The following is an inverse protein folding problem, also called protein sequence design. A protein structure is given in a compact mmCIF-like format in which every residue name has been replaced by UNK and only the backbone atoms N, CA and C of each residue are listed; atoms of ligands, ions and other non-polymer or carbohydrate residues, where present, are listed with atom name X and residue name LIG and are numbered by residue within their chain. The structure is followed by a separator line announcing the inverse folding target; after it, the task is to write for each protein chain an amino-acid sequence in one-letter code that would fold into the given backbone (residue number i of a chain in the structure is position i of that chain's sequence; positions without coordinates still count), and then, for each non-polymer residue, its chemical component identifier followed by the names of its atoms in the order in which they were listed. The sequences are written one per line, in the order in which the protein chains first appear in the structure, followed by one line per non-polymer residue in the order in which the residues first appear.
data_IF_859119052773
#
_entry.id   IF_859119052773
#
_cell.length_a   1.000
_cell.length_b   1.000
_cell.length_c   1.000
_cell.angle_alpha   90.00
_cell.angle_beta   90.00
_cell.angle_gamma   90.00
#
_symmetry.space_group_name_H-M   'P 1'
#
loop_
_entity.id
_entity.type
_entity.pdbx_description
1 polymer ?
#
# COMPACT_ATOMS: atom_id res chain seq x y z
N UNK A 1 12.94 -11.21 38.03
CA UNK A 1 11.67 -10.88 38.05
C UNK A 1 11.10 -12.10 37.04
N UNK A 2 9.65 -12.23 37.55
CA UNK A 2 9.28 -13.61 37.55
C UNK A 2 8.42 -13.36 36.41
N UNK A 3 9.03 -14.25 35.10
CA UNK A 3 7.98 -14.78 33.81
C UNK A 3 6.48 -14.68 34.85
N UNK A 4 5.34 -13.86 34.17
CA UNK A 4 3.95 -13.98 34.27
C UNK A 4 3.67 -15.09 33.38
N UNK A 5 3.35 -16.46 33.78
CA UNK A 5 3.07 -17.39 32.98
C UNK A 5 1.68 -17.36 32.14
N UNK A 6 1.91 -16.78 30.75
CA UNK A 6 0.49 -16.23 30.18
C UNK A 6 -0.70 -17.43 30.55
N UNK A 7 -1.72 -16.95 31.20
CA UNK A 7 -2.84 -18.21 31.33
C UNK A 7 -3.76 -18.08 30.80
N UNK A 8 -3.31 -17.58 29.43
CA UNK A 8 -4.08 -17.80 28.32
C UNK A 8 -3.87 -18.46 27.13
N UNK A 9 -3.99 -19.57 26.49
CA UNK A 9 -3.29 -20.05 25.35
C UNK A 9 -3.29 -19.38 24.00
N UNK A 10 -2.86 -18.84 23.54
CA UNK A 10 -2.58 -17.41 22.21
C UNK A 10 -2.87 -18.54 21.36
N UNK A 11 -2.95 -18.71 19.65
CA UNK A 11 -2.67 -19.51 18.40
C UNK A 11 -1.12 -19.20 18.67
N UNK A 12 -0.53 -20.94 18.21
CA UNK A 12 0.88 -20.82 18.23
C UNK A 12 1.37 -19.71 17.21
N UNK A 13 0.56 -20.32 16.00
CA UNK A 13 0.89 -18.84 15.31
C UNK A 13 0.77 -17.57 15.22
N UNK A 14 0.98 -16.96 16.44
CA UNK A 14 0.82 -15.69 16.68
C UNK A 14 1.99 -15.56 17.35
N UNK A 15 2.93 -16.86 18.20
CA UNK A 15 4.11 -16.36 19.32
C UNK A 15 5.20 -15.70 18.14
N UNK A 16 5.39 -16.08 17.45
CA UNK A 16 6.70 -15.73 16.87
C UNK A 16 6.24 -13.99 15.67
N UNK A 17 4.81 -13.91 15.86
CA UNK A 17 4.80 -12.32 15.12
C UNK A 17 4.90 -11.21 16.06
N UNK A 18 5.66 -10.35 15.05
CA UNK A 18 6.22 -8.66 15.99
C UNK A 18 5.01 -8.16 15.56
N UNK A 19 4.13 -7.07 16.22
CA UNK A 19 3.19 -6.15 16.22
C UNK A 19 4.01 -5.36 14.83
N UNK A 20 2.98 -4.72 13.85
CA UNK A 20 3.14 -3.49 13.33
C UNK A 20 3.61 -2.78 13.71
N UNK A 21 5.01 -2.44 13.58
CA UNK A 21 5.53 -0.81 13.88
C UNK A 21 5.45 0.42 13.17
N UNK A 22 4.07 1.01 13.63
CA UNK A 22 3.73 2.55 12.79
C UNK A 22 4.58 3.38 12.72
N UNK A 23 5.09 3.78 11.56
CA UNK A 23 5.88 5.41 11.47
C UNK A 23 5.14 6.09 12.86
N UNK A 24 6.08 7.23 12.52
CA UNK A 24 7.05 8.15 13.65
C UNK A 24 5.20 9.27 13.35
N UNK A 25 4.91 9.75 14.21
CA UNK A 25 3.63 10.81 14.06
C UNK A 25 4.88 11.84 13.98
N UNK A 26 3.68 12.69 13.67
CA UNK A 26 4.33 13.90 13.65
C UNK A 26 4.37 15.15 15.21
N UNK A 27 3.35 14.67 15.64
CA UNK A 27 2.99 14.81 16.95
C UNK A 27 4.32 14.64 17.99
N UNK A 28 4.38 13.37 18.26
CA UNK A 28 5.31 12.38 18.75
C UNK A 28 6.64 13.00 18.12
N UNK A 29 7.10 13.40 17.13
CA UNK A 29 8.36 14.24 17.09
C UNK A 29 8.40 15.29 16.98
N UNK A 30 7.33 16.43 16.96
CA UNK A 30 7.76 17.73 17.80
C UNK A 30 7.68 17.68 19.60
N UNK A 31 7.03 16.50 19.85
CA UNK A 31 7.45 16.73 21.48
C UNK A 31 9.08 16.06 22.10
N UNK A 32 9.59 15.48 20.59
CA UNK A 32 10.64 14.86 21.16
C UNK A 32 11.73 15.34 20.63
N UNK A 33 11.99 17.08 19.56
CA UNK A 33 12.71 17.69 18.91
C UNK A 33 12.41 18.93 19.70
N UNK A 34 11.17 19.81 20.12
CA UNK A 34 10.79 20.83 20.84
C UNK A 34 10.74 21.58 19.87
N UNK A 35 11.24 23.24 19.86
CA UNK A 35 11.25 23.97 19.21
C UNK A 35 9.73 24.39 18.36
N UNK A 36 9.92 25.19 16.80
CA UNK A 36 8.99 25.74 16.17
C UNK A 36 9.61 25.12 14.59
N UNK A 37 10.56 24.48 14.87
CA UNK A 37 10.95 23.19 13.30
C UNK A 37 9.66 23.01 12.99
N UNK A 38 9.74 23.73 11.17
CA UNK A 38 8.78 22.69 10.05
C UNK A 38 9.06 20.92 10.44
N UNK A 39 7.94 20.45 10.71
CA UNK A 39 7.84 18.96 10.64
C UNK A 39 7.22 18.31 9.70
N UNK A 40 7.69 17.76 8.86
CA UNK A 40 7.16 17.26 7.34
C UNK A 40 7.66 15.52 7.49
N UNK A 41 6.12 14.97 7.22
CA UNK A 41 6.04 13.26 7.61
C UNK A 41 5.95 12.75 6.21
N UNK A 42 7.09 11.98 5.80
CA UNK A 42 6.57 11.72 4.31
C UNK A 42 7.51 10.04 4.35
N UNK A 43 6.51 9.88 5.92
CA UNK A 43 7.34 7.89 5.79
C UNK A 43 5.62 7.26 5.35
N UNK A 44 4.34 7.33 5.08
CA UNK A 44 3.61 6.49 5.30
C UNK A 44 2.27 6.74 3.59
N UNK A 45 3.50 7.33 2.59
CA UNK A 45 2.59 7.67 1.13
C UNK A 45 1.36 7.91 1.23
N UNK A 46 1.05 8.94 2.21
CA UNK A 46 -0.30 9.65 2.04
C UNK A 46 -0.21 10.62 0.95
N UNK A 47 -1.11 11.42 0.55
CA UNK A 47 -1.38 12.06 -0.39
C UNK A 47 -1.34 13.32 0.50
N UNK A 48 -0.24 14.06 -0.09
CA UNK A 48 0.57 15.40 0.86
C UNK A 48 -1.29 16.38 0.38
N UNK A 49 -1.79 16.19 -0.21
CA UNK A 49 -3.36 17.10 -0.71
C UNK A 49 -4.31 16.42 0.69
N UNK A 50 -5.11 17.13 0.86
CA UNK A 50 -6.21 16.85 1.83
C UNK A 50 -7.16 15.82 0.80
N UNK A 51 -7.91 15.80 1.67
CA UNK A 51 -9.46 15.14 0.66
C UNK A 51 -9.92 16.26 -0.80
N UNK A 52 -10.54 15.77 -1.35
CA UNK A 52 -10.80 16.06 -2.26
C UNK A 52 -12.17 17.20 -1.79
N UNK A 53 -12.43 18.55 -2.23
CA UNK A 53 -13.48 19.00 -1.62
C UNK A 53 -14.48 18.66 -1.70
N UNK A 54 -15.25 18.23 -2.65
CA UNK A 54 -16.74 17.43 -2.35
C UNK A 54 -16.97 16.58 -1.15
N UNK A 55 -15.14 15.57 -0.93
CA UNK A 55 -15.62 15.12 -0.19
C UNK A 55 -15.41 15.35 1.54
N UNK A 56 -15.02 16.45 1.61
CA UNK A 56 -15.08 17.56 2.83
C UNK A 56 -16.22 18.04 2.80
N UNK A 57 -17.09 18.29 2.17
CA UNK A 57 -18.40 18.53 2.27
C UNK A 57 -19.51 17.14 2.61
N UNK A 58 -19.04 16.74 1.96
CA UNK A 58 -20.04 15.79 2.32
C UNK A 58 -19.80 14.55 3.57
N UNK A 59 -18.46 15.11 3.94
CA UNK A 59 -18.14 14.48 5.28
C UNK A 59 -19.06 16.03 6.54
N UNK A 60 -18.73 16.93 6.32
CA UNK A 60 -19.29 17.99 7.20
C UNK A 60 -20.95 17.57 7.23
N UNK A 61 -21.54 17.44 5.73
CA UNK A 61 -22.87 17.03 6.24
C UNK A 61 -23.09 16.05 7.20
N UNK A 62 -22.54 15.02 6.95
CA UNK A 62 -22.70 13.48 7.39
C UNK A 62 -22.47 13.47 8.93
N UNK A 63 -21.45 14.20 9.43
CA UNK A 63 -21.74 14.01 10.68
C UNK A 63 -22.43 14.35 11.80
N UNK A 64 -23.68 14.74 11.60
CA UNK A 64 -25.01 14.92 12.38
C UNK A 64 -25.27 13.84 12.42
N UNK A 65 -25.07 12.78 11.71
CA UNK A 65 -25.88 11.61 11.50
C UNK A 65 -25.38 10.33 11.88
N UNK A 66 -24.08 10.62 12.81
CA UNK A 66 -22.98 9.56 13.39
C UNK A 66 -23.18 8.87 14.37
N UNK A 67 -24.57 9.18 14.61
CA UNK A 67 -25.04 8.30 16.31
C UNK A 67 -26.34 6.72 15.48
N UNK A 68 -25.77 6.50 14.07
CA UNK A 68 -26.60 5.35 13.33
C UNK A 68 -25.66 5.05 12.23
N UNK A 69 -25.57 3.82 12.16
CA UNK A 69 -24.79 2.78 11.19
C UNK A 69 -24.85 3.12 10.39
N UNK A 70 -24.05 3.07 9.43
CA UNK A 70 -24.08 2.78 7.73
C UNK A 70 -24.31 1.96 7.08
N UNK A 71 -25.29 1.85 5.98
CA UNK A 71 -25.51 0.97 5.04
C UNK A 71 -24.34 -0.35 4.65
N UNK A 72 -24.79 -1.08 5.77
CA UNK A 72 -23.31 -2.27 5.80
C UNK A 72 -23.04 -3.25 4.63
N UNK A 73 -24.17 -3.05 3.64
CA UNK A 73 -23.87 -3.45 2.44
C UNK A 73 -22.88 -2.51 1.40
N UNK A 74 -23.25 -1.27 1.73
CA UNK A 74 -22.03 -0.25 0.73
C UNK A 74 -23.03 -0.19 -0.35
N UNK A 75 -24.06 -0.21 -0.90
CA UNK A 75 -24.80 -0.65 -1.94
C UNK A 75 -24.59 0.30 -3.12
N UNK A 76 -24.91 2.28 -2.87
CA UNK A 76 -24.49 3.15 -3.25
C UNK A 76 -22.71 2.76 -3.60
N UNK A 77 -21.73 3.16 -3.01
CA UNK A 77 -20.72 2.96 -3.35
C UNK A 77 -20.08 1.77 -3.97
N UNK A 78 -20.67 0.49 -3.84
CA UNK A 78 -20.38 -0.72 -4.57
C UNK A 78 -21.29 -0.63 -6.48
N UNK A 79 -22.23 0.19 -6.26
CA UNK A 79 -22.68 0.56 -7.34
C UNK A 79 -22.35 1.42 -8.27
N UNK A 80 -21.72 2.37 -7.46
CA UNK A 80 -20.77 3.79 -8.19
C UNK A 80 -19.22 3.41 -8.49
N UNK A 81 -18.66 2.56 -7.87
CA UNK A 81 -17.58 2.02 -8.33
C UNK A 81 -17.41 0.97 -9.62
N UNK A 82 -18.63 0.27 -10.03
CA UNK A 82 -18.92 -0.52 -10.67
C UNK A 82 -19.25 0.18 -11.93
N UNK A 83 -20.05 1.13 -11.97
CA UNK A 83 -20.41 2.08 -13.12
C UNK A 83 -19.29 2.51 -13.71
N UNK A 84 -18.34 2.85 -13.16
CA UNK A 84 -16.82 3.64 -12.95
C UNK A 84 -16.24 2.25 -13.67
N UNK A 85 -16.20 1.23 -13.46
CA UNK A 85 -15.19 0.49 -14.10
C UNK A 85 -16.12 -0.64 -14.92
N UNK A 86 -16.95 -0.98 -15.18
CA UNK A 86 -17.66 -1.54 -16.33
C UNK A 86 -17.90 -3.04 -15.47
N UNK A 87 -17.45 -2.96 -14.38
CA UNK A 87 -17.84 -3.99 -13.81
C UNK A 87 -19.26 -4.39 -13.12
N UNK A 88 -19.85 -5.90 -12.86
CA UNK A 88 -21.26 -5.43 -11.89
C UNK A 88 -21.20 -5.60 -10.22
N UNK A 89 -21.91 -4.76 -9.77
CA UNK A 89 -21.65 -4.81 -8.07
C UNK A 89 -21.56 -5.67 -7.63
N UNK A 90 -21.82 -6.94 -7.56
CA UNK A 90 -21.61 -8.30 -7.01
C UNK A 90 -20.24 -8.94 -6.96
N UNK A 91 -19.23 -8.08 -8.41
CA UNK A 91 -17.88 -8.00 -8.53
C UNK A 91 -17.05 -7.22 -7.25
N UNK A 92 -17.58 -6.16 -6.75
CA UNK A 92 -16.97 -5.27 -6.34
C UNK A 92 -17.08 -5.65 -4.59
N UNK A 93 -15.86 -5.56 -4.43
CA UNK A 93 -15.91 -5.32 -2.78
C UNK A 93 -15.18 -4.28 -2.03
N UNK A 94 -16.06 -3.76 -1.17
CA UNK A 94 -15.20 -2.37 -0.29
C UNK A 94 -14.95 -2.82 1.03
N UNK A 95 -14.06 -2.48 1.80
CA UNK A 95 -13.34 -2.22 2.90
C UNK A 95 -12.66 -1.44 3.64
N UNK A 96 -12.64 -1.27 5.07
CA UNK A 96 -11.83 -0.58 6.02
C UNK A 96 -10.15 -0.57 5.72
N UNK A 97 -10.19 -0.10 4.25
CA UNK A 97 -8.69 0.04 3.55
C UNK A 97 -8.53 -0.88 2.63
N UNK A 98 -7.52 -0.87 2.04
CA UNK A 98 -7.32 -2.78 1.36
C UNK A 98 -6.85 -3.83 2.12
N UNK A 99 -5.97 -3.52 3.43
CA UNK A 99 -5.79 -3.94 4.23
C UNK A 99 -6.66 -5.11 4.56
N UNK A 100 -7.99 -4.63 5.41
CA UNK A 100 -8.95 -4.97 5.49
C UNK A 100 -9.52 -6.26 4.56
N UNK A 101 -9.39 -5.81 3.36
CA UNK A 101 -9.97 -6.71 2.24
C UNK A 101 -8.64 -8.14 1.81
N UNK A 102 -7.34 -7.78 2.61
CA UNK A 102 -6.84 -9.14 2.45
C UNK A 102 -6.52 -9.86 3.20
N UNK A 103 -6.63 -8.99 4.71
CA UNK A 103 -7.06 -9.82 5.69
C UNK A 103 -8.36 -11.23 5.57
N UNK A 104 -9.33 -10.22 5.06
CA UNK A 104 -10.79 -10.99 4.96
C UNK A 104 -10.53 -12.11 3.91
N UNK A 105 -9.58 -11.60 2.73
CA UNK A 105 -9.11 -12.92 1.45
C UNK A 105 -8.53 -13.91 2.48
N UNK A 106 -7.28 -13.49 3.32
CA UNK A 106 -7.04 -14.72 4.31
C UNK A 106 -7.36 -15.56 4.90
N UNK A 107 -8.73 -14.99 5.30
CA UNK A 107 -9.63 -15.48 6.34
C UNK A 107 -10.89 -16.64 5.85
N UNK A 108 -11.14 -16.00 4.90
CA UNK A 108 -12.43 -16.81 3.65
C UNK A 108 -12.00 -17.86 2.20
N UNK A 109 -10.48 -17.83 2.76
CA UNK A 109 -9.63 -18.41 1.71
C UNK A 109 -8.82 -19.91 1.96
N UNK A 110 -8.19 -19.48 3.16
CA UNK A 110 -6.67 -19.98 3.65
C UNK A 110 -7.11 -20.42 4.76
N UNK A 111 -6.47 -22.24 4.50
CA UNK A 111 -6.65 -23.25 5.67
C UNK A 111 -4.65 -23.15 6.66
N UNK A 112 -4.49 -23.79 7.51
CA UNK A 112 -2.95 -23.95 7.97
C UNK A 112 -2.61 -24.63 6.76
N UNK A 113 -1.59 -24.58 6.79
CA UNK A 113 -0.47 -24.80 5.51
C UNK A 113 -0.75 -24.44 4.14
N UNK A 114 -1.84 -23.78 3.82
CA UNK A 114 -1.90 -23.21 2.62
C UNK A 114 -1.28 -22.18 2.28
N UNK A 115 -0.22 -22.19 1.41
CA UNK A 115 0.61 -21.95 0.39
C UNK A 115 0.26 -20.03 -0.15
N UNK A 116 0.68 -18.96 0.31
CA UNK A 116 0.45 -17.92 -0.88
C UNK A 116 2.12 -17.08 -0.94
N UNK A 117 1.83 -16.96 -2.35
CA UNK A 117 3.20 -16.71 -3.44
C UNK A 117 3.04 -15.20 -3.51
N UNK A 118 4.59 -14.35 -3.14
CA UNK A 118 4.78 -12.76 -3.63
C UNK A 118 5.95 -12.32 -3.75
N UNK A 119 6.13 -11.68 -4.55
CA UNK A 119 7.66 -11.29 -4.73
C UNK A 119 7.82 -10.30 -3.26
N UNK A 120 9.62 -10.40 -3.00
CA UNK A 120 9.84 -9.95 -1.19
C UNK A 120 11.05 -8.83 -1.72
N UNK A 121 11.47 -7.60 -1.22
CA UNK A 121 10.42 -7.02 -0.56
C UNK A 121 9.64 -6.27 -1.37
N UNK A 122 8.40 -6.94 -0.11
CA UNK A 122 6.71 -5.92 -0.88
C UNK A 122 6.26 -5.42 0.68
N UNK A 123 4.62 -5.25 0.02
CA UNK A 123 3.92 -4.91 1.24
C UNK A 123 3.65 -5.65 2.77
N UNK A 124 3.81 -5.22 3.51
CA UNK A 124 4.35 -6.28 4.89
C UNK A 124 2.94 -6.65 6.04
N UNK A 125 1.42 -6.55 5.27
CA UNK A 125 0.51 -6.72 5.25
C UNK A 125 0.58 -8.43 4.54
N UNK A 126 0.86 -8.05 3.49
CA UNK A 126 1.09 -9.62 2.97
C UNK A 126 1.27 -11.08 3.73
N UNK A 127 3.22 -11.02 4.45
CA UNK A 127 2.56 -12.18 5.24
C UNK A 127 2.30 -12.03 6.61
N UNK A 128 2.12 -10.70 6.92
CA UNK A 128 0.81 -10.46 8.21
C UNK A 128 -0.19 -11.50 8.44
N UNK A 129 -1.35 -11.15 7.07
CA UNK A 129 -2.35 -11.32 7.01
C UNK A 129 -2.35 -13.19 7.06
N UNK A 130 -1.39 -13.94 5.73
CA UNK A 130 -1.42 -15.07 5.73
C UNK A 130 -0.78 -15.84 7.35
N UNK A 131 0.20 -15.37 7.86
CA UNK A 131 0.75 -16.18 9.26
C UNK A 131 -0.73 -16.01 9.95
N UNK A 132 -1.22 -15.09 10.16
CA UNK A 132 -2.68 -14.91 11.29
C UNK A 132 -3.40 -16.17 11.13
N UNK A 133 -3.67 -16.87 9.73
CA UNK A 133 -4.64 -17.83 9.90
C UNK A 133 -3.60 -19.30 9.66
N UNK A 134 -2.30 -19.47 9.96
CA UNK A 134 -1.43 -19.96 9.74
C UNK A 134 -1.43 -20.85 8.25
N UNK A 135 -1.42 -20.25 7.40
CA UNK A 135 -0.60 -20.29 5.91
C UNK A 135 0.18 -19.75 5.90
N UNK A 136 1.09 -20.27 5.00
CA UNK A 136 2.63 -20.31 4.87
C UNK A 136 2.98 -18.78 3.48
N UNK A 137 3.23 -18.25 4.10
CA UNK A 137 4.12 -16.94 3.22
C UNK A 137 5.40 -17.56 2.22
N UNK A 138 5.00 -17.51 0.77
CA UNK A 138 5.85 -17.95 0.19
C UNK A 138 6.59 -16.68 -0.58
N UNK A 139 7.73 -16.76 -0.13
CA UNK A 139 8.33 -15.54 -0.43
C UNK A 139 9.54 -15.21 -1.41
N UNK A 140 9.67 -14.80 -2.73
CA UNK A 140 10.36 -14.67 -3.76
C UNK A 140 10.90 -13.66 -4.37
N UNK A 141 12.61 -13.84 -4.25
CA UNK A 141 13.01 -12.29 -4.08
C UNK A 141 12.74 -11.29 -5.30
N UNK A 142 12.72 -10.21 -5.80
CA UNK A 142 12.82 -9.28 -6.68
C UNK A 142 13.70 -9.70 -7.29
N UNK A 143 13.41 -9.36 -8.54
CA UNK A 143 14.52 -9.32 -9.69
C UNK A 143 15.94 -8.32 -9.75
N UNK A 144 16.81 -8.15 -10.65
CA UNK A 144 18.23 -6.94 -9.83
C UNK A 144 17.52 -5.97 -10.72
N UNK A 145 16.67 -5.47 -11.20
CA UNK A 145 15.50 -3.95 -11.48
C UNK A 145 14.82 -3.71 -9.99
N UNK A 146 14.59 -4.69 -9.26
CA UNK A 146 13.55 -4.54 -8.03
C UNK A 146 12.51 -4.52 -8.35
N UNK A 147 11.96 -5.42 -9.19
CA UNK A 147 10.72 -5.57 -9.92
C UNK A 147 10.34 -7.27 -9.39
N UNK A 148 8.68 -7.33 -9.72
CA UNK A 148 8.14 -8.46 -9.65
C UNK A 148 9.20 -9.82 -10.66
N UNK A 149 9.69 -10.40 -9.56
CA UNK A 149 10.06 -11.91 -10.96
C UNK A 149 8.86 -13.32 -10.73
N UNK A 150 8.23 -12.87 -11.99
CA UNK A 150 6.87 -13.74 -12.30
C UNK A 150 7.70 -14.64 -12.42
N UNK A 151 8.50 -14.95 -13.21
CA UNK A 151 8.82 -16.70 -13.74
C UNK A 151 9.19 -17.04 -12.36
N UNK A 152 10.08 -16.66 -11.53
CA UNK A 152 10.49 -17.31 -10.20
C UNK A 152 9.35 -17.38 -9.67
N UNK A 153 8.08 -16.51 -9.35
CA UNK A 153 6.82 -16.49 -8.95
C UNK A 153 6.05 -17.77 -9.38
N UNK A 154 6.06 -18.00 -10.60
CA UNK A 154 5.56 -19.08 -11.09
C UNK A 154 6.14 -20.34 -10.74
N UNK A 155 7.25 -20.08 -10.60
CA UNK A 155 7.92 -21.55 -10.31
C UNK A 155 8.05 -22.44 -8.80
N UNK A 156 7.56 -21.17 -7.95
CA UNK A 156 7.37 -21.00 -6.53
C UNK A 156 5.79 -21.71 -6.58
N UNK A 157 4.71 -21.92 -7.45
CA UNK A 157 3.74 -22.19 -7.23
C UNK A 157 3.79 -23.45 -6.81
N UNK A 158 3.32 -24.32 -6.10
CA UNK A 158 2.50 -25.68 -5.56
C UNK A 158 1.44 -26.43 -5.90
N UNK A 159 0.94 -27.86 -5.43
CA UNK A 159 -0.21 -27.86 -5.20
C UNK A 159 -0.74 -27.65 -3.64
N UNK A 160 -0.69 -26.71 -2.85
CA UNK A 160 -0.58 -26.15 -1.47
C UNK A 160 -1.09 -24.82 -1.97
N UNK A 161 -0.43 -23.78 -2.68
CA UNK A 161 -0.75 -22.29 -3.46
C UNK A 161 -2.27 -22.06 -3.54
N UNK A 162 -2.76 -21.31 -2.57
CA UNK A 162 -4.10 -20.19 -3.18
C UNK A 162 -4.48 -19.04 -3.42
N UNK A 163 -3.50 -18.57 -3.08
CA UNK A 163 -3.09 -17.15 -3.52
C UNK A 163 -1.95 -16.84 -4.27
N UNK A 164 -1.45 -16.05 -5.02
CA UNK A 164 -0.52 -14.95 -5.22
C UNK A 164 -1.34 -13.31 -5.42
N UNK A 165 -0.45 -13.06 -4.59
CA UNK A 165 -0.38 -11.28 -4.83
C UNK A 165 0.97 -10.77 -5.41
N UNK A 166 0.56 -9.75 -5.97
CA UNK A 166 0.90 -9.51 -7.29
C UNK A 166 0.72 -7.45 -6.97
N UNK A 167 1.86 -6.96 -6.27
CA UNK A 167 1.90 -5.53 -6.00
C UNK A 167 2.43 -4.27 -7.17
N UNK A 168 1.53 -3.91 -7.75
CA UNK A 168 1.87 -3.07 -8.83
C UNK A 168 0.90 -1.56 -9.04
N UNK A 169 1.98 -0.46 -9.08
CA UNK A 169 3.35 -0.56 -8.65
C UNK A 169 3.87 -1.13 -7.09
N UNK A 170 4.80 -1.91 -7.04
CA UNK A 170 5.17 -2.51 -5.64
C UNK A 170 5.31 -1.52 -4.78
N UNK A 171 5.07 -2.01 -3.62
CA UNK A 171 5.49 -1.12 -2.05
C UNK A 171 6.47 -2.10 -1.32
N UNK A 172 7.88 -1.89 -1.64
CA UNK A 172 8.41 -0.10 -1.07
C UNK A 172 9.21 -0.22 -2.57
N UNK A 173 9.22 -0.85 -3.51
CA UNK A 173 10.52 -0.24 -4.36
C UNK A 173 9.87 0.66 -5.46
N UNK A 174 8.49 0.95 -5.89
CA UNK A 174 7.42 1.78 -6.68
C UNK A 174 7.74 1.11 -8.15
N UNK A 175 8.77 -0.03 -8.37
CA UNK A 175 8.85 -0.36 -9.56
C UNK A 175 7.54 -1.05 -10.28
N UNK A 176 7.84 -1.85 -11.20
CA UNK A 176 5.73 -1.73 -11.83
C UNK A 176 6.20 -3.34 -12.74
N UNK A 177 5.36 -3.99 -12.95
CA UNK A 177 5.67 -5.23 -13.59
C UNK A 177 4.58 -4.84 -15.47
N UNK A 178 4.86 -4.63 -16.36
CA UNK A 178 3.91 -4.64 -17.78
C UNK A 178 2.77 -5.19 -17.75
N UNK A 179 1.74 -4.91 -18.36
CA UNK A 179 0.76 -5.77 -18.70
C UNK A 179 0.57 -6.69 -19.14
N UNK A 180 2.05 -6.70 -20.68
CA UNK A 180 1.57 -8.13 -21.04
C UNK A 180 2.36 -9.45 -20.33
N UNK A 181 3.46 -8.94 -19.41
CA UNK A 181 3.79 -9.97 -18.92
C UNK A 181 2.84 -10.18 -17.40
N UNK A 182 2.30 -9.36 -16.76
CA UNK A 182 1.06 -9.46 -16.29
C UNK A 182 0.03 -10.33 -16.69
N UNK A 183 -0.08 -10.21 -17.81
CA UNK A 183 -1.63 -11.05 -17.84
C UNK A 183 -0.54 -12.40 -18.36
N UNK A 184 0.50 -12.69 -19.27
CA UNK A 184 0.88 -13.33 -19.65
C UNK A 184 0.97 -15.00 -17.96
N UNK A 185 1.84 -14.28 -17.10
CA UNK A 185 2.09 -14.76 -15.89
C UNK A 185 0.36 -15.31 -14.94
N UNK A 186 -0.18 -14.20 -14.84
CA UNK A 186 -1.53 -15.10 -14.64
C UNK A 186 -2.36 -16.26 -15.76
N UNK A 187 -2.05 -15.87 -16.54
CA UNK A 187 -2.59 -17.25 -17.63
C UNK A 187 -2.04 -18.32 -17.48
N UNK A 188 -0.76 -18.52 -16.94
CA UNK A 188 0.45 -19.12 -16.34
C UNK A 188 -0.44 -20.04 -15.08
N UNK A 189 -0.98 -19.22 -14.37
CA UNK A 189 -1.79 -20.12 -13.29
C UNK A 189 -2.34 -20.94 -13.06
N UNK A 190 -2.61 -22.17 -12.39
CA UNK A 190 -3.20 -22.72 -12.33
C UNK A 190 -4.73 -22.13 -11.51
N UNK A 191 -5.79 -22.68 -12.08
CA UNK A 191 -7.53 -22.04 -12.26
C UNK A 191 -8.04 -22.18 -10.86
N UNK A 192 -7.76 -23.02 -9.84
CA UNK A 192 -7.92 -22.42 -8.59
C UNK A 192 -6.69 -21.89 -7.56
N UNK A 193 -5.75 -21.26 -8.35
CA UNK A 193 -5.19 -20.24 -7.52
C UNK A 193 -5.46 -18.61 -7.94
N UNK A 194 -5.85 -18.41 -6.96
CA UNK A 194 -6.58 -16.53 -7.10
C UNK A 194 -5.44 -15.71 -7.05
N UNK A 195 -5.27 -14.59 -8.15
CA UNK A 195 -4.09 -13.93 -8.54
C UNK A 195 -5.05 -12.44 -7.48
N UNK A 196 -4.23 -11.93 -7.14
CA UNK A 196 -4.49 -10.69 -6.56
C UNK A 196 -3.67 -9.42 -7.00
N UNK A 197 -4.12 -8.73 -7.61
CA UNK A 197 -3.37 -7.68 -7.97
C UNK A 197 -4.01 -6.31 -7.24
N UNK A 198 -2.63 -5.87 -6.43
CA UNK A 198 -2.99 -4.70 -5.71
C UNK A 198 -2.38 -3.58 -6.23
N UNK A 199 -3.26 -2.33 -6.82
CA UNK A 199 -3.17 -1.32 -7.16
C UNK A 199 -3.25 0.15 -6.87
N UNK A 200 -2.41 -0.04 -5.66
CA UNK A 200 -2.64 0.18 -4.50
C UNK A 200 -1.89 2.16 -4.94
N UNK A 201 -1.45 1.92 -6.42
CA UNK A 201 -0.62 3.30 -6.99
C UNK A 201 -1.01 3.63 -8.29
N UNK A 202 -1.88 2.71 -8.43
CA UNK A 202 -2.58 2.92 -10.21
C UNK A 202 -2.94 4.13 -11.12
N UNK A 203 -3.17 5.08 -9.76
CA UNK A 203 -3.36 6.46 -10.72
C UNK A 203 -2.19 7.42 -10.89
N UNK A 204 -1.06 7.25 -9.86
CA UNK A 204 0.04 7.67 -9.85
C UNK A 204 0.52 7.37 -11.34
N UNK A 205 0.35 5.98 -12.22
CA UNK A 205 1.56 5.61 -13.03
C UNK A 205 0.53 6.60 -14.80
N UNK A 206 1.87 6.86 -15.18
CA UNK A 206 1.33 7.45 -16.58
C UNK A 206 2.47 6.64 -17.35
N UNK A 207 2.85 5.24 -17.26
CA UNK A 207 3.60 4.95 -17.96
C UNK A 207 3.10 3.63 -19.20
N UNK A 208 3.15 3.96 -20.57
CA UNK A 208 1.80 3.43 -21.63
C UNK A 208 2.21 2.09 -21.57
N UNK A 209 2.80 1.10 -21.18
CA UNK A 209 2.79 -0.09 -20.78
C UNK A 209 2.52 -0.74 -19.69
N UNK A 210 1.74 -0.05 -18.67
CA UNK A 210 1.41 -0.12 -17.54
C UNK A 210 -0.44 -0.56 -18.07
N UNK A 211 -0.74 -1.47 -17.73
CA UNK A 211 -2.42 -1.82 -17.67
C UNK A 211 -3.25 -1.35 -16.48
N UNK A 212 -4.51 -1.34 -16.94
CA UNK A 212 -5.50 -1.12 -15.73
C UNK A 212 -6.27 -2.32 -15.36
N UNK A 213 -5.87 -3.19 -14.09
CA UNK A 213 -6.25 -4.57 -13.84
C UNK A 213 -7.16 -4.50 -13.74
N UNK A 214 -8.07 -3.75 -13.30
CA UNK A 214 -9.55 -4.03 -13.23
C UNK A 214 -10.17 -3.83 -14.64
N UNK A 215 -9.97 -3.14 -15.75
CA UNK A 215 -10.90 -2.78 -17.08
C UNK A 215 -10.51 -3.75 -17.75
N UNK A 216 -8.82 -4.45 -17.97
CA UNK A 216 -8.57 -5.13 -18.54
C UNK A 216 -8.42 -6.75 -18.43
N UNK A 217 -7.72 -7.07 -17.14
CA UNK A 217 -7.81 -8.22 -16.54
C UNK A 217 -9.24 -9.08 -16.63
N UNK A 218 -9.88 -7.49 -15.09
CA UNK A 218 -11.78 -8.29 -14.75
C UNK A 218 -12.67 -8.50 -16.10
N UNK A 219 -13.02 -7.05 -16.16
CA UNK A 219 -13.86 -6.64 -17.42
C UNK A 219 -13.94 -7.14 -18.86
N UNK A 220 -12.80 -6.93 -19.17
CA UNK A 220 -12.67 -7.00 -20.63
C UNK A 220 -12.05 -8.76 -21.29
N UNK A 221 -11.66 -9.21 -20.21
CA UNK A 221 -10.78 -10.64 -20.21
C UNK A 221 -11.84 -11.52 -19.58
N UNK A 222 -12.53 -11.06 -18.45
CA UNK A 222 -13.18 -11.90 -17.46
C UNK A 222 -12.55 -13.29 -16.86
N UNK A 223 -10.80 -12.82 -16.50
CA UNK A 223 -10.53 -13.81 -15.70
C UNK A 223 -11.17 -14.60 -14.54
N UNK A 224 -11.52 -15.63 -14.25
CA UNK A 224 -12.18 -16.10 -13.03
C UNK A 224 -11.55 -15.98 -11.99
N UNK A 225 -9.83 -16.15 -11.71
CA UNK A 225 -8.90 -15.95 -10.81
C UNK A 225 -8.46 -14.83 -10.64
N UNK A 226 -8.99 -13.93 -10.96
CA UNK A 226 -8.27 -12.39 -10.66
C UNK A 226 -9.04 -11.59 -10.25
N UNK A 227 -8.40 -10.68 -8.89
CA UNK A 227 -8.76 -10.22 -7.89
C UNK A 227 -7.97 -8.53 -8.04
N UNK A 228 -8.45 -7.76 -8.58
CA UNK A 228 -7.47 -6.13 -8.16
C UNK A 228 -8.07 -5.43 -7.44
N UNK A 229 -7.03 -4.97 -6.30
CA UNK A 229 -7.46 -4.10 -5.27
C UNK A 229 -7.06 -2.60 -5.68
N UNK A 230 -7.51 -1.71 -5.15
CA UNK A 230 -7.36 -0.31 -4.94
C UNK A 230 -7.65 0.35 -3.32
N UNK A 231 -7.37 1.41 -3.49
CA UNK A 231 -7.60 2.15 -2.63
C UNK A 231 -7.20 3.85 -2.27
N UNK A 232 -8.80 4.26 -1.86
CA UNK A 232 -8.58 5.74 -1.82
C UNK A 232 -7.70 6.63 -0.30
N UNK A 233 -6.82 5.97 0.10
CA UNK A 233 -5.81 6.32 1.39
C UNK A 233 -4.51 7.02 0.37
N UNK A 234 -4.49 6.94 -0.67
CA UNK A 234 -3.42 7.64 -1.61
C UNK A 234 -3.91 9.35 -2.41
N UNK A 235 -4.24 8.99 -3.87
CA UNK A 235 -4.16 10.12 -4.49
C UNK A 235 -5.36 10.85 -4.21
N UNK A 236 -6.30 9.96 -3.66
CA UNK A 236 -7.66 10.69 -3.16
C UNK A 236 -7.67 11.46 -1.79
N UNK A 237 -6.76 11.63 -1.09
CA UNK A 237 -6.33 12.01 0.25
C UNK A 237 -7.32 11.50 1.60
N UNK A 238 -7.39 10.03 1.55
CA UNK A 238 -8.69 9.98 2.32
C UNK A 238 -7.73 8.83 3.41
N UNK A 239 -6.37 8.90 3.36
CA UNK A 239 -6.25 7.82 3.97
C UNK A 239 -6.36 7.29 5.92
N UNK A 240 -6.68 8.69 6.09
CA UNK A 240 -7.14 8.33 7.65
C UNK A 240 -8.86 7.97 7.77
N UNK A 241 -9.85 8.21 6.76
CA UNK A 241 -10.93 7.21 6.55
C UNK A 241 -11.08 5.87 6.59
N UNK A 242 -10.23 5.18 5.65
CA UNK A 242 -9.77 3.52 5.46
C UNK A 242 -10.44 3.49 4.43
N UNK A 243 -10.84 3.78 3.28
CA UNK A 243 -11.20 3.28 2.23
C UNK A 243 -10.56 2.67 1.16
N UNK A 244 -10.73 0.99 1.04
CA UNK A 244 -10.00 -0.16 0.30
C UNK A 244 -11.24 -0.35 -0.82
N UNK A 245 -10.67 -0.68 -1.72
CA UNK A 245 -12.02 -1.52 -2.99
C UNK A 245 -11.31 -2.46 -3.33
N UNK A 246 -11.98 -2.94 -4.97
CA UNK A 246 -11.87 -4.01 -5.44
C UNK A 246 -12.39 -4.45 -6.13
N UNK A 247 -12.20 -5.23 -7.68
CA UNK A 247 -12.76 -6.16 -8.24
C UNK A 247 -12.48 -7.32 -8.79
N UNK A 248 -13.26 -8.38 -8.40
CA UNK A 248 -12.94 -9.76 -8.92
C UNK A 248 -13.75 -10.82 -8.84
N UNK A 249 -13.78 -12.15 -8.73
CA UNK A 249 -15.11 -13.22 -8.54
C UNK A 249 -16.02 -12.77 -7.73
N UNK A 250 -17.53 -12.83 -8.35
CA UNK A 250 -18.04 -12.49 -7.57
C UNK A 250 -18.79 -13.54 -5.99
N UNK A 251 -18.15 -14.83 -6.42
CA UNK A 251 -18.36 -15.60 -5.43
C UNK A 251 -16.76 -15.46 -4.09
N UNK A 252 -15.72 -14.97 -4.82
CA UNK A 252 -14.58 -14.82 -3.65
C UNK A 252 -15.12 -13.20 -2.84
N UNK A 253 -15.89 -12.37 -3.89
CA UNK A 253 -16.24 -11.23 -2.79
C UNK A 253 -17.59 -11.16 -1.86
N UNK A 254 -18.36 -12.62 -2.28
CA UNK A 254 -19.61 -13.15 -1.32
C UNK A 254 -18.97 -14.03 -0.05
N UNK A 255 -17.49 -14.65 -0.28
CA UNK A 255 -16.71 -15.01 0.97
C UNK A 255 -16.27 -13.75 1.66
N UNK A 256 -15.69 -12.92 1.22
CA UNK A 256 -14.84 -11.62 2.33
C UNK A 256 -16.44 -11.31 2.79
N UNK A 257 -17.24 -10.99 2.48
CA UNK A 257 -18.43 -10.44 2.64
C UNK A 257 -19.00 -11.81 4.00
N UNK A 258 -19.02 -12.73 3.91
CA UNK A 258 -18.89 -13.80 4.77
C UNK A 258 -18.26 -13.19 6.07
N UNK A 259 -16.91 -13.21 5.65
CA UNK A 259 -15.92 -13.19 6.94
C UNK A 259 -15.99 -11.68 8.13
N UNK A 260 -16.01 -10.68 6.59
CA UNK A 260 -15.75 -9.21 7.20
C UNK A 260 -16.71 -8.83 8.27
N UNK A 261 -16.15 -7.92 9.10
CA UNK A 261 -16.87 -7.55 10.27
C UNK A 261 -18.28 -6.79 10.12
N UNK A 262 -19.28 -6.90 11.02
CA UNK A 262 -20.70 -6.03 10.39
C UNK A 262 -19.92 -4.54 10.42
N UNK A 263 -20.49 -3.83 9.78
CA UNK A 263 -20.34 -2.44 9.32
C UNK A 263 -18.97 -1.96 9.25
N UNK A 264 -17.87 -2.61 8.81
CA UNK A 264 -16.73 -2.98 9.23
C UNK A 264 -16.08 -1.75 8.69
N UNK A 265 -16.31 -0.66 7.50
CA UNK A 265 -16.17 0.87 7.04
C UNK A 265 -17.11 1.41 7.52
N UNK A 266 -16.73 2.71 8.24
CA UNK A 266 -17.57 3.90 9.09
C UNK A 266 -18.68 4.69 7.95
N UNK A 267 -19.11 5.33 8.42
CA UNK A 267 -20.26 6.08 7.30
C UNK A 267 -19.88 7.59 6.37
N UNK A 268 -18.75 7.80 7.48
CA UNK A 268 -17.19 9.45 6.59
C UNK A 268 -16.69 8.79 5.26
N UNK A 269 -16.59 7.70 5.96
CA UNK A 269 -15.56 6.70 4.79
C UNK A 269 -16.55 6.64 3.63
N UNK A 270 -17.53 6.47 3.37
CA UNK A 270 -18.56 6.07 2.55
C UNK A 270 -18.86 7.13 1.95
N UNK A 271 -19.41 8.32 2.32
CA UNK A 271 -20.08 9.34 2.05
C UNK A 271 -18.55 10.39 1.21
N UNK A 272 -17.36 10.12 1.51
CA UNK A 272 -15.79 10.45 1.52
C UNK A 272 -15.81 9.68 -0.08
N UNK A 273 -15.80 8.65 0.05
CA UNK A 273 -15.32 7.94 -1.01
C UNK A 273 -16.45 8.38 -1.99
N UNK A 274 -17.65 8.02 -1.93
CA UNK A 274 -18.70 8.83 -3.14
C UNK A 274 -18.83 9.57 -3.66
N UNK A 275 -18.34 10.94 -2.77
CA UNK A 275 -18.26 12.19 -3.22
C UNK A 275 -17.11 12.38 -3.92
N UNK A 276 -15.48 11.50 -3.67
CA UNK A 276 -14.52 12.14 -4.63
C UNK A 276 -14.67 11.33 -5.79
N UNK A 277 -15.63 10.10 -6.12
CA UNK A 277 -15.48 10.05 -7.62
C UNK A 277 -16.18 10.78 -8.48
N UNK A 278 -16.62 11.62 -8.26
CA UNK A 278 -17.55 12.90 -8.67
C UNK A 278 -16.29 13.80 -9.18
N UNK A 279 -15.18 13.90 -8.74
CA UNK A 279 -14.49 14.86 -9.33
C UNK A 279 -12.74 14.42 -9.84
N UNK A 280 -12.63 13.91 -11.01
CA UNK A 280 -11.92 12.34 -11.18
C UNK A 280 -10.64 13.82 -11.89
N UNK A 281 -11.17 15.05 -12.43
CA UNK A 281 -10.14 15.97 -13.18
C UNK A 281 -8.91 16.50 -12.26
N UNK A 282 -9.32 16.23 -10.89
CA UNK A 282 -8.90 16.70 -9.71
C UNK A 282 -7.36 15.93 -9.69
N UNK A 283 -7.65 14.85 -9.68
CA UNK A 283 -6.49 13.57 -9.83
C UNK A 283 -5.43 14.03 -10.54
N UNK A 284 -5.81 14.44 -11.94
CA UNK A 284 -4.78 14.63 -12.97
C UNK A 284 -3.34 15.45 -12.82
N UNK A 285 -3.77 16.38 -12.40
CA UNK A 285 -2.78 17.55 -11.23
C UNK A 285 -2.29 17.34 -10.06
N UNK A 286 -2.56 15.96 -9.24
CA UNK A 286 -2.15 15.65 -7.89
C UNK A 286 -0.96 14.57 -8.64
N UNK A 287 -1.63 14.21 -9.98
CA UNK A 287 -0.73 12.72 -10.53
C UNK A 287 0.62 14.05 -11.25
N UNK A 288 0.67 14.96 -11.78
CA UNK A 288 1.63 15.94 -12.76
C UNK A 288 2.70 16.33 -11.31
N UNK A 289 1.60 16.76 -9.98
CA UNK A 289 2.32 17.35 -9.15
C UNK A 289 3.03 16.36 -8.75
N UNK A 290 2.78 15.35 -7.93
CA UNK A 290 3.38 13.73 -7.62
C UNK A 290 5.25 13.36 -8.39
N UNK A 291 4.76 13.58 -9.69
CA UNK A 291 5.65 13.08 -10.96
C UNK A 291 6.85 14.50 -10.59
N UNK A 292 6.53 15.61 -10.84
CA UNK A 292 7.47 16.94 -10.45
C UNK A 292 8.46 16.84 -9.22
N UNK A 293 7.57 16.53 -8.05
CA UNK A 293 8.01 16.48 -6.94
C UNK A 293 8.88 15.06 -6.55
N UNK A 294 8.54 14.01 -7.40
CA UNK A 294 9.49 12.55 -7.18
C UNK A 294 10.72 13.22 -8.05
N UNK A 295 10.63 13.51 -9.37
CA UNK A 295 11.78 14.10 -9.97
C UNK A 295 12.95 15.17 -9.27
N UNK A 296 12.12 16.19 -8.43
CA UNK A 296 13.08 16.88 -8.19
C UNK A 296 13.60 16.06 -6.64
N UNK A 297 12.95 15.28 -5.61
CA UNK A 297 13.22 14.46 -4.41
C UNK A 297 14.61 13.81 -5.19
N UNK A 298 14.56 12.74 -6.44
CA UNK A 298 15.57 12.03 -6.93
C UNK A 298 16.71 12.49 -7.07
N UNK A 299 16.61 14.03 -8.29
CA UNK A 299 17.73 14.69 -8.17
C UNK A 299 18.50 15.18 -6.98
N UNK A 300 17.90 15.75 -5.70
CA UNK A 300 18.82 16.27 -4.57
C UNK A 300 19.19 14.25 -4.09
N UNK A 301 18.65 13.23 -4.13
CA UNK A 301 19.00 11.92 -3.32
C UNK A 301 20.45 11.79 -4.20
N UNK A 302 20.32 11.91 -5.78
CA UNK A 302 21.51 11.72 -6.58
C UNK A 302 22.86 13.04 -6.18
N UNK A 303 22.08 14.22 -5.99
CA UNK A 303 23.43 14.96 -5.89
C UNK A 303 24.25 14.65 -4.42
N UNK A 304 23.46 14.22 -3.35
CA UNK A 304 24.09 13.49 -1.88
C UNK A 304 24.63 12.51 -1.94
N UNK A 305 24.94 11.49 -3.61
CA UNK A 305 25.55 9.92 -3.33
C UNK A 305 24.60 8.89 -3.35
N UNK A 306 23.39 9.49 -3.26
CA UNK A 306 22.39 8.08 -3.03
C UNK A 306 21.57 8.00 -4.42
N UNK A 307 21.52 6.72 -5.02
CA UNK A 307 21.00 6.56 -6.16
C UNK A 307 19.25 5.67 -6.18
N UNK A 308 18.26 6.34 -5.76
CA UNK A 308 16.98 6.33 -5.56
C UNK A 308 16.43 4.74 -7.08
N UNK A 309 15.55 4.10 -6.71
CA UNK A 309 14.92 3.12 -7.58
C UNK A 309 14.02 3.78 -8.16
N UNK A 310 14.31 3.40 -9.80
CA UNK A 310 13.31 4.04 -10.66
C UNK A 310 12.11 3.50 -10.63
N UNK A 311 10.81 4.45 -9.73
CA UNK A 311 10.06 4.10 -9.75
C UNK A 311 8.29 4.83 -9.99
N UNK A 312 7.62 4.34 -10.12
CA UNK A 312 5.84 5.38 -10.69
C UNK A 312 5.17 5.49 -9.47
N UNK A 313 5.13 5.09 -8.29
CA UNK A 313 4.55 5.29 -6.86
C UNK A 313 4.59 7.17 -6.59
N UNK A 314 3.88 7.26 -5.63
CA UNK A 314 3.82 8.57 -4.95
C UNK A 314 5.16 8.29 -3.71
N UNK A 315 5.86 7.30 -4.44
CA UNK A 315 7.25 7.58 -2.89
C UNK A 315 8.62 7.20 -4.35
N UNK A 316 9.58 7.33 -3.60
CA UNK A 316 11.14 6.87 -3.56
C UNK A 316 11.53 6.07 -2.70
N UNK A 317 11.76 4.76 -3.13
CA UNK A 317 12.46 3.99 -2.63
C UNK A 317 14.23 3.84 -3.07
N UNK A 318 15.22 4.30 -1.76
CA UNK A 318 16.41 4.08 -1.85
C UNK A 318 17.59 3.56 -0.73
N UNK A 319 17.92 2.53 -1.69
CA UNK A 319 19.20 1.61 -1.13
C UNK A 319 20.15 2.24 -0.31
N UNK A 320 20.65 1.85 0.26
CA UNK A 320 21.75 2.91 1.24
C UNK A 320 22.93 2.08 0.90
N UNK A 321 24.28 3.04 0.93
CA UNK A 321 25.47 1.99 0.76
C UNK A 321 25.91 1.06 2.13
N UNK A 322 26.74 0.15 1.86
CA UNK A 322 26.87 -1.05 2.88
C UNK A 322 27.00 -0.41 4.14
N UNK A 323 27.11 -0.92 4.87
CA UNK A 323 27.29 -0.39 6.47
C UNK A 323 26.06 0.49 7.38
N UNK A 324 25.39 1.32 6.53
CA UNK A 324 24.58 2.67 6.82
C UNK A 324 23.23 1.75 6.54
N UNK A 325 23.06 1.74 7.44
CA UNK A 325 21.21 1.42 8.02
C UNK A 325 20.28 2.27 7.98
N UNK A 326 19.23 1.92 7.52
CA UNK A 326 17.87 2.57 7.15
C UNK A 326 17.47 3.54 8.52
N UNK A 327 17.64 2.76 9.72
CA UNK A 327 16.74 3.16 10.98
C UNK A 327 17.93 4.78 11.43
N UNK A 328 19.03 4.75 10.84
CA UNK A 328 19.96 5.21 10.77
C UNK A 328 19.95 6.49 10.62
N UNK A 329 19.75 6.47 9.13
CA UNK A 329 19.30 7.94 8.39
C UNK A 329 18.15 8.62 8.69
N UNK A 330 16.63 7.38 9.13
CA UNK A 330 15.35 7.97 9.50
C UNK A 330 15.80 8.59 10.66
N UNK A 331 16.71 8.33 11.58
CA UNK A 331 16.60 9.08 12.94
C UNK A 331 16.95 10.48 12.50
N UNK A 332 18.58 10.34 12.09
CA UNK A 332 19.09 11.80 11.76
C UNK A 332 18.23 12.98 10.85
N UNK A 333 17.55 11.98 9.63
CA UNK A 333 16.45 13.51 9.40
C UNK A 333 15.29 13.99 10.06
N UNK A 334 15.08 13.02 10.81
CA UNK A 334 13.92 13.03 12.18
C UNK A 334 14.63 14.23 13.01
N UNK A 335 15.98 14.03 13.31
CA UNK A 335 16.75 15.46 14.08
C UNK A 335 16.51 16.86 13.77
N UNK A 336 16.16 16.82 12.02
CA UNK A 336 16.22 18.02 11.64
C UNK A 336 14.72 18.14 11.32
N UNK A 337 13.78 17.58 11.33
CA UNK A 337 12.14 17.47 11.08
C UNK A 337 11.64 16.45 9.78
N UNK A 338 12.05 15.51 9.56
CA UNK A 338 12.01 15.17 8.33
C UNK A 338 11.49 13.38 8.73
N UNK A 339 10.57 13.49 8.84
CA UNK A 339 9.85 11.56 9.07
C UNK A 339 10.27 10.78 7.91
N UNK A 340 10.88 10.24 7.38
CA UNK A 340 10.79 9.22 6.28
C UNK A 340 10.61 7.67 6.81
N UNK A 341 10.60 6.59 5.99
CA UNK A 341 10.19 4.75 6.58
C UNK A 341 11.25 4.51 6.38
N UNK A 342 12.20 4.05 7.63
CA UNK A 342 13.11 2.92 7.03
C UNK A 342 12.08 1.06 6.83
N UNK A 343 12.91 0.53 5.74
CA UNK A 343 12.71 -0.05 5.29
C UNK A 343 13.08 -2.01 5.82
N UNK A 344 13.19 -1.88 7.22
CA UNK A 344 13.84 -3.56 7.72
C UNK A 344 12.41 -4.08 7.73
N UNK A 345 11.46 -3.52 8.17
CA UNK A 345 9.85 -4.70 8.30
C UNK A 345 9.61 -5.13 7.01
N UNK A 346 10.14 -4.91 5.65
CA UNK A 346 9.29 -4.60 4.54
C UNK A 346 10.49 -5.52 3.47
N UNK A 347 11.86 -5.96 4.20
CA UNK A 347 12.49 -7.09 3.34
C UNK A 347 14.05 -6.04 3.44
N UNK A 348 14.09 -4.66 3.64
CA UNK A 348 14.99 -4.06 2.55
C UNK A 348 15.81 -2.82 4.10
N UNK A 349 16.76 -4.08 4.93
CA UNK A 349 16.94 -2.88 6.39
C UNK A 349 18.14 -1.74 6.12
N UNK A 350 18.79 -2.27 4.69
CA UNK A 350 19.68 -1.21 4.37
C UNK A 350 19.18 -0.36 3.28
N UNK A 351 17.75 0.11 3.21
CA UNK A 351 17.22 1.07 2.41
C UNK A 351 16.25 2.07 3.24
N UNK A 352 15.60 3.27 2.61
CA UNK A 352 14.53 4.18 2.88
C UNK A 352 13.49 4.45 2.49
N UNK A 353 12.36 4.72 2.28
CA UNK A 353 11.05 4.92 1.30
C UNK A 353 10.84 6.50 1.49
N UNK A 354 10.84 7.29 0.78
CA UNK A 354 10.41 8.81 1.21
C UNK A 354 9.30 8.84 -0.04
N UNK A 355 8.34 9.49 0.82
CA UNK A 355 6.72 9.86 0.17
C UNK A 355 7.06 11.17 -0.34
N UNK A 356 6.56 11.58 -1.74
CA UNK A 356 6.46 12.97 -2.29
C UNK A 356 5.77 13.32 -1.35
N UNK A 357 5.92 14.77 -0.88
CA UNK A 357 5.03 15.81 -0.32
C UNK A 357 4.43 17.14 -1.08
N UNK A 358 4.07 17.51 -0.72
CA UNK A 358 3.74 19.34 -1.47
C UNK A 358 5.24 19.70 -1.60
N UNK A 359 5.00 20.88 -2.59
CA UNK A 359 6.44 21.36 -3.28
C UNK A 359 7.25 22.20 -1.93
N UNK A 360 6.52 22.62 -0.61
CA UNK A 360 6.66 23.05 -0.07
C UNK A 360 7.67 21.96 1.19
N UNK A 361 6.85 20.70 1.47
CA UNK A 361 7.20 19.73 1.89
C UNK A 361 8.65 19.19 1.60
N UNK A 362 8.40 18.98 0.23
CA UNK A 362 9.83 18.35 -0.54
C UNK A 362 11.23 19.43 -0.52
N UNK A 363 10.96 20.63 -0.65
CA UNK A 363 11.63 21.66 -0.41
C UNK A 363 12.30 21.30 1.33
N UNK A 364 11.47 21.21 1.71
CA UNK A 364 11.88 20.79 3.36
C UNK A 364 13.03 19.62 3.65
N UNK A 365 12.44 18.25 2.89
CA UNK A 365 12.74 17.39 2.38
C UNK A 365 14.46 17.27 1.65
N UNK A 366 14.39 18.18 1.12
CA UNK A 366 15.55 18.55 -0.01
C UNK A 366 16.43 18.96 0.95
N UNK A 367 16.68 20.51 1.47
CA UNK A 367 17.26 20.81 2.18
C UNK A 367 18.02 19.69 3.56
N UNK A 368 17.19 18.86 4.20
CA UNK A 368 17.56 18.15 5.16
C UNK A 368 18.42 17.03 4.88
N UNK A 369 17.88 16.26 3.42
CA UNK A 369 18.80 14.99 3.00
C UNK A 369 20.22 16.19 2.71
N UNK A 370 20.35 17.14 2.05
CA UNK A 370 21.66 17.77 1.56
C UNK A 370 22.55 18.12 2.40
N UNK A 371 21.97 18.22 4.22
CA UNK A 371 22.42 18.46 6.02
C UNK A 371 22.76 17.57 6.42
N UNK A 372 22.37 16.40 6.00
CA UNK A 372 22.56 15.11 6.82
C UNK A 372 22.98 13.99 6.24
N UNK A 373 22.78 13.73 4.58
CA UNK A 373 23.32 12.52 4.25
C UNK A 373 25.03 12.46 3.78
N UNK A 374 25.54 13.62 3.64
CA UNK A 374 27.05 13.79 3.07
C UNK A 374 27.53 13.41 4.34
N UNK A 375 27.68 14.10 5.74
CA UNK A 375 27.98 13.12 6.52
C UNK A 375 28.06 11.63 6.96
N UNK A 376 27.18 11.33 6.62
CA UNK A 376 26.20 9.96 6.95
C UNK A 376 27.53 9.03 6.20
N UNK A 377 27.39 9.33 5.00
CA UNK A 377 27.60 8.92 3.25
C UNK A 377 29.31 8.72 4.16
N UNK A 378 29.60 9.75 3.87
CA UNK A 378 31.26 9.69 4.33
C UNK A 378 31.61 8.63 5.65
N UNK A 379 30.55 8.67 6.44
CA UNK A 379 31.43 8.06 7.94
C UNK A 379 31.28 5.95 7.64
N UNK A 380 30.53 5.84 6.43
CA UNK A 380 30.22 4.28 6.09
C UNK A 380 31.19 3.98 4.65
N UNK A 381 31.88 5.15 3.98
CA UNK A 381 32.90 4.57 2.68
C UNK A 381 34.30 5.10 3.32
#
# INVERSE_FOLDING_TARGET
MTETQDTFPMKPELRDLRPYEPGLSAEALRRRIGGDHPIVKLGSNEGPWGPLPAAVEAIAEAVGGLNRYPDGAFHELRSALAARTGAAPEQVVVGNGADSILINLSLALLQPGDEVVFGWPSFITYPLSVRKVGAVPVQVPLDADHRYDLDAMRAAVTERTRLVYVCNPNNPTGTYVDRDRLAAFIDSLPSDVLCVVDEAYHEYVTAPDYGDGIGELVVRDGRPNVMVLRTMSKIYGLAGLRVGWGVGPAHVVRAIDTVRGPFEMNALANVAALASLEQPELLDERVAATEAGRATLAAALREVGLEPIPGVANFLCVPLPAGLGGRELAARLEDVGVIVRPLEMFGMPDGVRITVGTPEETDVAVAALRSVVPALVAAHT
#
